data_IF_595650944540
#
_entry.id   IF_595650944540
#
_cell.length_a   1.000
_cell.length_b   1.000
_cell.length_c   1.000
_cell.angle_alpha   90.00
_cell.angle_beta   90.00
_cell.angle_gamma   90.00
#
_symmetry.space_group_name_H-M   'P 1'
#
loop_
_entity.id
_entity.type
_entity.pdbx_description
1 polymer ?
#
# COMPACT_ATOMS: atom_id res chain seq x y z
N UNK A 1 0.08 -2.31 4.77
CA UNK A 1 0.58 -2.82 3.08
C UNK A 1 2.49 -2.28 3.06
N UNK A 2 2.80 -0.92 3.63
CA UNK A 2 4.14 -0.43 3.67
C UNK A 2 5.17 -1.33 4.23
N UNK A 3 4.64 -1.85 5.94
CA UNK A 3 5.47 -2.03 6.55
C UNK A 3 5.48 -3.84 5.67
N UNK A 4 4.73 -4.33 5.43
CA UNK A 4 4.65 -5.73 4.57
C UNK A 4 5.62 -6.12 4.03
N UNK A 5 5.81 -5.24 2.97
CA UNK A 5 6.58 -5.01 1.33
C UNK A 5 8.19 -4.00 1.95
N UNK A 6 8.16 -3.80 3.31
CA UNK A 6 9.58 -3.08 3.67
C UNK A 6 10.28 -3.96 5.04
N UNK A 7 9.28 -4.49 5.36
CA UNK A 7 9.44 -4.53 6.85
C UNK A 7 9.68 -4.22 8.43
N UNK A 8 9.81 -2.36 7.65
CA UNK A 8 9.95 -0.99 8.15
C UNK A 8 8.47 -0.73 8.77
N UNK A 9 8.82 -0.01 9.94
CA UNK A 9 7.85 1.22 9.75
C UNK A 9 7.98 2.50 8.80
N UNK A 10 6.60 3.09 8.64
CA UNK A 10 6.39 3.95 8.01
C UNK A 10 6.97 5.39 8.39
N UNK A 11 8.27 5.87 7.68
CA UNK A 11 9.10 6.97 8.45
C UNK A 11 9.74 6.44 9.27
N UNK A 12 10.60 5.45 9.71
CA UNK A 12 11.15 5.24 10.36
C UNK A 12 12.08 5.76 10.88
N UNK A 13 13.09 6.43 9.82
CA UNK A 13 14.16 7.84 9.55
C UNK A 13 13.93 9.28 10.39
N UNK A 14 12.59 9.34 10.65
CA UNK A 14 12.30 10.67 11.11
C UNK A 14 11.28 10.83 12.44
N UNK A 15 11.34 11.65 13.07
CA UNK A 15 10.56 11.70 14.16
C UNK A 15 8.77 11.62 13.97
N UNK A 16 8.25 10.91 14.98
CA UNK A 16 6.59 10.70 14.36
C UNK A 16 6.07 12.23 15.47
N UNK A 17 5.97 13.12 14.93
CA UNK A 17 5.64 14.23 15.73
C UNK A 17 4.77 14.95 14.92
N UNK A 18 3.98 16.26 15.07
CA UNK A 18 3.33 17.06 14.54
C UNK A 18 3.48 17.75 12.88
N UNK A 19 4.64 18.20 12.98
CA UNK A 19 5.13 18.22 11.90
C UNK A 19 5.08 16.91 10.62
N UNK A 20 5.80 16.03 11.09
CA UNK A 20 5.05 14.49 10.10
C UNK A 20 3.69 14.32 9.76
N UNK A 21 3.09 14.61 10.99
CA UNK A 21 1.56 14.55 10.85
C UNK A 21 0.87 15.89 9.68
N UNK A 22 0.99 16.67 9.77
CA UNK A 22 0.97 18.26 8.97
C UNK A 22 1.50 18.33 7.64
N UNK A 23 2.49 16.73 7.72
CA UNK A 23 3.11 16.35 5.98
C UNK A 23 2.54 15.57 5.04
N UNK A 24 2.09 14.42 5.87
CA UNK A 24 1.09 13.42 5.30
C UNK A 24 -0.26 14.13 5.08
N UNK A 25 -0.76 15.14 5.77
CA UNK A 25 -1.79 15.76 5.38
C UNK A 25 -1.90 16.92 4.27
N UNK A 26 -0.89 17.47 4.32
CA UNK A 26 -0.63 18.22 3.36
C UNK A 26 -0.11 17.54 1.87
N UNK A 27 -0.46 15.70 1.77
CA UNK A 27 -0.34 15.24 0.74
C UNK A 27 1.10 14.39 0.85
N UNK A 28 1.85 14.52 1.29
CA UNK A 28 3.52 13.80 1.61
C UNK A 28 3.04 11.86 1.64
N UNK A 29 3.74 11.40 1.23
CA UNK A 29 3.77 10.02 0.82
C UNK A 29 4.98 9.31 0.82
N UNK A 30 4.83 8.49 1.44
CA UNK A 30 5.74 7.06 1.61
C UNK A 30 6.26 7.31 -0.01
N UNK A 31 7.81 6.90 -0.06
CA UNK A 31 8.20 6.48 -1.27
C UNK A 31 7.96 5.03 -1.39
N UNK A 32 7.76 4.15 -2.49
CA UNK A 32 7.47 3.02 -2.72
C UNK A 32 9.01 2.44 -3.34
N UNK A 33 9.21 1.29 -2.49
CA UNK A 33 10.53 1.01 -3.53
C UNK A 33 10.79 0.24 -4.39
N UNK A 34 11.61 0.43 -5.62
CA UNK A 34 11.58 0.11 -7.38
C UNK A 34 11.05 -1.12 -7.26
N UNK A 35 11.91 -2.07 -6.32
CA UNK A 35 11.74 -3.94 -6.07
C UNK A 35 10.33 -4.07 -5.81
N UNK A 36 9.16 -3.22 -5.27
CA UNK A 36 7.75 -3.65 -5.00
C UNK A 36 7.21 -3.88 -6.14
N UNK A 37 6.82 -5.16 -6.07
CA UNK A 37 5.65 -5.96 -7.80
C UNK A 37 4.94 -4.69 -8.28
N UNK A 38 4.61 -3.86 -9.14
CA UNK A 38 3.71 -2.86 -9.84
C UNK A 38 2.19 -3.01 -9.12
N UNK A 39 1.82 -4.41 -9.03
CA UNK A 39 0.25 -4.33 -8.50
C UNK A 39 0.35 -3.65 -7.52
N UNK A 40 1.39 -4.31 -5.88
CA UNK A 40 1.35 -3.98 -4.87
C UNK A 40 1.67 -2.52 -4.89
N UNK A 41 2.07 -1.33 -5.54
CA UNK A 41 2.47 -0.39 -5.79
C UNK A 41 1.35 0.40 -6.01
N UNK A 42 0.44 -0.47 -6.99
CA UNK A 42 -1.12 0.25 -7.16
C UNK A 42 -1.68 0.37 -6.41
N UNK A 43 -2.25 -0.52 -5.26
CA UNK A 43 -2.42 -0.90 -4.80
C UNK A 43 -1.92 0.27 -2.90
N UNK A 44 -0.92 0.21 -2.53
CA UNK A 44 -0.73 1.36 -2.03
C UNK A 44 -1.16 2.34 -2.19
N UNK A 45 -0.83 3.33 -3.43
CA UNK A 45 -1.18 4.22 -4.06
C UNK A 45 -2.48 4.74 -3.64
N UNK A 46 -3.75 3.77 -4.38
CA UNK A 46 -4.97 3.47 -3.86
C UNK A 46 -5.47 3.90 -2.83
N UNK A 47 -4.89 2.87 -1.49
CA UNK A 47 -5.14 2.90 -0.15
C UNK A 47 -5.42 4.23 0.25
N UNK A 48 -3.58 5.03 -0.13
CA UNK A 48 -3.74 6.80 0.61
C UNK A 48 -4.21 7.82 -0.24
N UNK A 49 -4.78 7.76 -1.36
CA UNK A 49 -5.34 8.69 -2.09
C UNK A 49 -6.07 9.65 -1.23
N UNK A 50 -5.68 11.07 -1.95
CA UNK A 50 -6.26 12.31 -1.25
C UNK A 50 -7.78 12.09 -1.52
N UNK A 51 -8.12 11.77 -2.22
CA UNK A 51 -9.43 11.83 -2.89
C UNK A 51 -9.83 10.63 -2.15
N UNK A 52 -11.10 10.51 -0.97
CA UNK A 52 -11.37 9.64 -0.47
C UNK A 52 -12.09 8.59 -1.21
N UNK A 53 -12.53 8.78 -2.11
CA UNK A 53 -13.68 8.30 -2.68
C UNK A 53 -13.05 7.06 -4.06
N UNK A 54 -11.51 7.45 -3.99
CA UNK A 54 -10.75 6.80 -5.04
C UNK A 54 -10.16 6.12 -4.00
N UNK A 55 -10.27 5.68 -2.53
CA UNK A 55 -9.74 4.61 -1.73
C UNK A 55 -10.78 3.26 -2.04
N UNK A 56 -9.98 2.39 -2.19
CA UNK A 56 -10.64 0.71 -2.28
C UNK A 56 -11.47 0.28 -0.83
N UNK A 57 -12.54 -0.37 -0.35
CA UNK A 57 -12.89 -0.23 0.35
C UNK A 57 -12.27 -1.99 0.92
N UNK A 58 -12.48 -2.44 2.36
CA UNK A 58 -11.97 -3.53 2.70
C UNK A 58 -12.13 -4.68 1.97
N UNK A 59 -13.50 -5.22 1.67
CA UNK A 59 -13.88 -5.97 0.81
C UNK A 59 -13.34 -6.17 -1.04
N UNK A 60 -12.74 -4.85 -1.39
CA UNK A 60 -12.57 -4.88 -2.58
C UNK A 60 -10.91 -5.58 -2.30
N UNK A 61 -10.34 -5.17 -1.49
CA UNK A 61 -8.82 -5.72 -1.07
C UNK A 61 -9.03 -7.03 -0.67
N UNK A 62 -9.91 -7.45 0.19
CA UNK A 62 -9.53 -8.71 0.28
C UNK A 62 -9.91 -10.05 -0.47
N UNK A 63 -10.77 -8.88 -1.90
CA UNK A 63 -11.02 -10.23 -2.76
C UNK A 63 -10.11 -10.40 -4.20
N UNK A 64 -9.62 -9.12 -4.10
CA UNK A 64 -8.07 -8.90 -5.03
C UNK A 64 -7.18 -9.64 -4.32
N UNK A 65 -6.72 -9.48 -2.95
CA UNK A 65 -5.55 -10.31 -2.23
C UNK A 65 -6.08 -11.68 -2.19
N UNK A 66 -7.01 -12.29 -1.99
CA UNK A 66 -7.60 -13.77 -2.17
C UNK A 66 -7.14 -14.32 -3.72
N UNK A 67 -7.33 -13.67 -4.82
CA UNK A 67 -7.37 -13.97 -6.15
C UNK A 67 -5.71 -14.01 -6.09
N UNK A 68 -4.89 -13.28 -5.74
CA UNK A 68 -3.26 -13.48 -5.75
C UNK A 68 -3.03 -14.58 -5.27
N UNK A 69 -3.27 -14.99 -3.94
CA UNK A 69 -2.55 -16.25 -3.84
C UNK A 69 -3.45 -17.44 -4.35
N UNK A 70 -5.03 -17.59 -4.60
CA UNK A 70 -5.20 -18.38 -5.84
C UNK A 70 -4.54 -18.89 -7.11
N UNK A 71 -4.07 -18.00 -7.77
CA UNK A 71 -2.89 -18.05 -8.79
C UNK A 71 -1.87 -17.98 -8.20
N UNK A 72 -0.88 -17.87 -7.40
CA UNK A 72 0.25 -18.14 -7.06
C UNK A 72 0.38 -19.94 -7.06
N UNK A 73 -1.02 -20.35 -5.94
CA UNK A 73 -0.66 -21.58 -5.54
C UNK A 73 -1.33 -22.64 -6.50
N UNK A 74 -1.61 -21.79 -8.05
CA UNK A 74 -2.03 -22.67 -9.11
C UNK A 74 -0.73 -22.69 -10.03
N UNK A 75 -0.12 -23.60 -10.10
CA UNK A 75 0.64 -23.42 -11.34
C UNK A 75 0.34 -23.50 -12.57
N UNK A 76 -1.16 -23.64 -12.99
CA UNK A 76 -1.69 -23.64 -14.34
C UNK A 76 -3.21 -23.03 -14.37
N UNK A 77 -3.15 -21.44 -14.07
CA UNK A 77 -4.70 -20.97 -14.28
C UNK A 77 -5.14 -20.89 -15.31
N UNK A 78 -6.57 -21.66 -15.89
CA UNK A 78 -7.11 -21.72 -16.72
C UNK A 78 -7.30 -20.39 -17.41
#
# INVERSE_FOLDING_TARGET
MNILATGKRPWYDRAHDNYLAKSICDGERLEIPDDTPKFYAELMQQCWDNESGNRPTAAYLCKKLNWINLIRDNPNPR
#
